data_IF_066166842571
#
_entry.id   IF_066166842571
#
_cell.length_a   1.000
_cell.length_b   1.000
_cell.length_c   1.000
_cell.angle_alpha   90.00
_cell.angle_beta   90.00
_cell.angle_gamma   90.00
#
_symmetry.space_group_name_H-M   'P 1'
#
loop_
_entity.id
_entity.type
_entity.pdbx_description
1 polymer ?
#
# COMPACT_ATOMS: atom_id res chain seq x y z
N UNK A 1 10.75 23.79 11.08
CA UNK A 1 9.75 23.07 10.28
C UNK A 1 9.82 22.11 9.72
N UNK A 2 10.80 22.11 8.17
CA UNK A 2 11.05 21.17 7.49
C UNK A 2 11.94 20.09 7.89
N UNK A 3 12.90 19.87 8.73
CA UNK A 3 13.72 18.83 9.54
C UNK A 3 12.33 17.73 10.12
N UNK A 4 11.33 18.20 10.71
CA UNK A 4 10.13 17.40 11.51
C UNK A 4 9.92 16.63 10.46
N UNK A 5 9.10 17.17 9.47
CA UNK A 5 8.36 16.93 8.71
C UNK A 5 9.34 16.05 7.35
N UNK A 6 10.26 15.82 7.37
CA UNK A 6 11.20 15.09 6.53
C UNK A 6 11.78 13.58 7.15
N UNK A 7 11.92 13.99 8.89
CA UNK A 7 11.74 12.57 9.55
C UNK A 7 10.36 12.15 9.67
N UNK A 8 9.68 12.41 10.02
CA UNK A 8 7.73 12.04 9.76
C UNK A 8 8.03 11.34 8.50
N UNK A 9 8.25 11.87 7.40
CA UNK A 9 8.12 11.33 5.96
C UNK A 9 8.97 10.21 5.74
N UNK A 10 10.12 9.92 6.35
CA UNK A 10 11.27 9.01 6.41
C UNK A 10 10.46 7.68 7.22
N UNK A 11 10.25 8.26 8.57
CA UNK A 11 9.80 7.44 9.77
C UNK A 11 8.54 6.72 9.32
N UNK A 12 7.56 7.25 8.46
CA UNK A 12 5.97 6.85 7.40
C UNK A 12 6.60 5.46 6.30
N UNK A 13 7.32 6.22 5.74
CA UNK A 13 7.93 5.09 4.72
C UNK A 13 8.86 4.15 5.15
N UNK A 14 9.76 4.39 6.51
CA UNK A 14 10.30 2.96 6.78
C UNK A 14 9.25 1.86 6.93
N UNK A 15 8.10 2.34 8.27
CA UNK A 15 7.05 1.34 8.65
C UNK A 15 6.26 0.89 7.20
N UNK A 16 6.30 1.92 6.49
CA UNK A 16 5.25 0.85 5.41
C UNK A 16 5.99 -0.38 4.76
N UNK A 17 7.46 -0.09 4.95
CA UNK A 17 8.88 -1.22 4.18
C UNK A 17 8.88 -2.37 4.96
N UNK A 18 9.16 -1.74 5.84
CA UNK A 18 8.51 -2.93 7.23
C UNK A 18 7.58 -4.00 7.41
N UNK A 19 6.67 -3.71 6.94
CA UNK A 19 5.66 -4.15 6.72
C UNK A 19 5.43 -5.56 5.08
N UNK A 20 6.42 -4.60 4.52
CA UNK A 20 6.70 -5.80 3.14
C UNK A 20 7.80 -6.10 3.35
N UNK A 21 8.19 -6.62 4.53
CA UNK A 21 9.65 -7.66 4.90
C UNK A 21 10.50 -6.92 3.59
N UNK A 22 10.85 -5.75 3.22
CA UNK A 22 11.48 -5.15 2.06
C UNK A 22 12.56 -4.39 2.36
N UNK A 23 12.21 -3.50 3.53
CA UNK A 23 13.82 -2.73 4.41
C UNK A 23 14.65 -3.37 4.92
N UNK A 24 16.01 -3.12 4.78
CA UNK A 24 16.82 -2.43 5.58
C UNK A 24 17.05 -0.98 5.55
N UNK A 25 16.86 -0.79 7.35
CA UNK A 25 16.56 0.69 7.72
C UNK A 25 18.59 1.07 7.51
N UNK A 26 19.16 0.50 7.35
CA UNK A 26 20.21 0.79 6.75
C UNK A 26 20.20 1.73 5.21
N UNK A 27 19.66 2.02 4.36
CA UNK A 27 18.86 2.39 2.92
C UNK A 27 18.48 4.34 3.41
N UNK A 28 17.96 4.51 4.83
CA UNK A 28 17.42 5.58 4.89
C UNK A 28 18.10 6.16 5.81
N UNK A 29 19.52 5.77 6.31
CA UNK A 29 20.41 6.49 7.10
C UNK A 29 21.44 6.59 6.61
N UNK A 30 21.70 6.47 4.96
CA UNK A 30 22.12 6.90 4.08
C UNK A 30 21.93 8.04 3.63
N UNK A 31 20.77 8.80 3.75
CA UNK A 31 19.92 9.86 3.22
C UNK A 31 20.16 10.77 3.66
N UNK A 32 20.57 10.41 5.72
CA UNK A 32 20.59 11.54 6.42
C UNK A 32 22.14 11.03 7.00
N UNK A 33 23.23 11.22 6.81
CA UNK A 33 24.19 10.63 7.86
C UNK A 33 25.13 11.50 8.84
N UNK A 34 24.30 12.78 8.76
CA UNK A 34 24.49 13.64 10.19
C UNK A 34 23.66 13.93 11.26
N UNK A 35 22.35 13.06 11.01
CA UNK A 35 21.42 12.83 11.79
C UNK A 35 21.25 11.95 12.82
N UNK A 36 22.01 11.93 14.07
CA UNK A 36 22.19 11.49 14.97
C UNK A 36 20.45 10.18 15.76
N UNK A 37 19.75 11.23 15.44
CA UNK A 37 18.61 10.96 16.00
C UNK A 37 17.79 9.70 15.16
N UNK A 38 18.33 9.77 13.42
CA UNK A 38 17.68 8.65 12.79
C UNK A 38 17.75 7.15 13.14
N UNK A 39 18.85 7.15 13.09
CA UNK A 39 19.18 5.06 13.70
C UNK A 39 18.94 4.74 14.66
N UNK A 40 18.36 5.70 15.78
CA UNK A 40 17.35 5.32 16.81
C UNK A 40 16.25 4.97 17.08
N UNK A 41 15.76 5.72 16.12
CA UNK A 41 14.60 5.72 15.76
C UNK A 41 13.91 4.74 15.08
N UNK A 42 14.58 4.46 13.87
CA UNK A 42 14.46 3.30 13.03
C UNK A 42 14.39 1.99 13.81
N UNK A 43 15.51 2.04 14.11
CA UNK A 43 15.92 0.77 15.33
C UNK A 43 14.57 0.85 16.31
N UNK A 44 13.85 1.97 16.56
CA UNK A 44 12.92 2.13 17.55
C UNK A 44 11.55 1.31 16.95
N UNK A 45 11.19 1.40 15.76
CA UNK A 45 10.19 0.99 14.78
C UNK A 45 10.83 0.21 14.60
N UNK A 46 11.63 -0.85 14.39
CA UNK A 46 11.61 -2.10 14.27
C UNK A 46 11.26 -2.98 15.70
N UNK A 47 11.61 -2.90 16.79
CA UNK A 47 11.33 -3.15 18.13
C UNK A 47 10.09 -3.11 18.21
N UNK A 48 9.14 -2.26 17.67
CA UNK A 48 8.21 -2.11 18.27
C UNK A 48 6.98 -2.76 16.94
N UNK A 49 7.74 -3.05 15.87
CA UNK A 49 6.88 -3.99 15.00
C UNK A 49 7.12 -5.61 15.47
N UNK A 50 8.12 -5.95 16.53
CA UNK A 50 8.61 -7.17 16.97
C UNK A 50 8.18 -7.47 18.06
N UNK A 51 7.29 -6.03 18.44
CA UNK A 51 6.54 -6.56 19.91
C UNK A 51 5.08 -6.43 19.74
N UNK A 52 4.73 -5.97 18.34
CA UNK A 52 3.17 -5.97 18.20
C UNK A 52 3.07 -7.46 17.33
N UNK A 53 2.03 -7.95 18.49
CA UNK A 53 1.46 -9.40 17.59
C UNK A 53 0.60 -9.28 16.81
N UNK A 54 0.92 -9.68 15.59
CA UNK A 54 -0.21 -9.82 14.18
C UNK A 54 -1.66 -10.61 14.97
N UNK A 55 -2.68 -9.76 14.83
CA UNK A 55 -3.78 -9.35 15.03
C UNK A 55 -4.54 -10.50 14.00
N UNK A 56 -5.05 -11.62 14.12
CA UNK A 56 -5.36 -12.35 13.34
C UNK A 56 -6.81 -11.60 12.85
N UNK A 57 -7.60 -11.61 11.52
CA UNK A 57 -9.29 -11.06 11.49
C UNK A 57 -10.11 -11.87 11.73
N UNK A 58 -10.71 -11.96 12.22
CA UNK A 58 -12.32 -12.94 12.64
C UNK A 58 -12.67 -13.25 11.42
N UNK A 59 -13.11 -14.33 11.02
CA UNK A 59 -13.67 -15.68 10.04
C UNK A 59 -14.91 -14.51 9.63
N UNK A 60 -15.48 -13.99 10.01
CA UNK A 60 -16.52 -13.32 9.74
C UNK A 60 -16.37 -11.81 9.24
N UNK A 61 -15.26 -11.43 9.76
CA UNK A 61 -14.43 -10.28 8.48
C UNK A 61 -13.25 -10.73 7.27
N UNK A 62 -12.83 -11.64 7.37
CA UNK A 62 -12.69 -12.25 5.75
C UNK A 62 -13.89 -12.78 4.84
N UNK A 63 -15.17 -13.58 5.74
CA UNK A 63 -16.34 -13.87 4.75
C UNK A 63 -16.68 -12.92 4.05
N UNK A 64 -16.59 -11.62 5.04
CA UNK A 64 -17.58 -10.35 4.25
C UNK A 64 -16.66 -10.33 3.50
N UNK A 65 -15.32 -9.17 3.41
CA UNK A 65 -14.19 -8.91 2.86
C UNK A 65 -14.42 -9.78 1.08
N UNK A 66 -13.91 -11.00 1.24
CA UNK A 66 -14.07 -12.02 0.17
C UNK A 66 -15.70 -11.53 -0.84
N UNK A 67 -16.95 -11.54 -0.25
CA UNK A 67 -18.04 -11.44 -0.54
C UNK A 67 -18.06 -9.51 -1.04
N UNK A 68 -17.24 -9.41 -0.63
CA UNK A 68 -17.42 -7.56 -1.43
C UNK A 68 -16.68 -7.29 -2.41
N UNK A 69 -15.12 -8.20 -2.57
CA UNK A 69 -14.16 -8.24 -3.78
C UNK A 69 -14.94 -8.80 -4.74
N UNK A 70 -15.88 -9.85 -4.72
CA UNK A 70 -16.11 -10.73 -5.68
C UNK A 70 -17.39 -9.49 -6.43
N UNK A 71 -17.95 -9.17 -5.57
CA UNK A 71 -18.89 -8.27 -6.10
C UNK A 71 -18.71 -7.02 -6.61
N UNK A 72 -17.00 -6.31 -6.12
CA UNK A 72 -16.58 -5.09 -6.99
C UNK A 72 -15.86 -5.76 -7.96
N UNK A 73 -15.34 -7.29 -7.95
CA UNK A 73 -14.79 -7.31 -9.49
C UNK A 73 -16.03 -7.92 -10.74
N UNK A 74 -16.87 -8.39 -10.11
CA UNK A 74 -17.87 -8.55 -11.48
C UNK A 74 -18.79 -6.71 -11.80
N UNK A 75 -18.53 -6.22 -10.73
CA UNK A 75 -19.27 -5.10 -11.24
C UNK A 75 -17.72 -3.88 -12.18
N UNK A 76 -16.50 -3.79 -11.73
CA UNK A 76 -15.44 -4.00 -12.82
C UNK A 76 -15.95 -4.31 -14.19
N UNK A 77 -15.79 -6.01 -14.19
CA UNK A 77 -16.07 -6.69 -15.61
C UNK A 77 -17.18 -6.26 -16.35
N UNK A 78 -18.57 -5.81 -15.51
CA UNK A 78 -19.61 -4.91 -16.32
C UNK A 78 -19.44 -4.12 -16.74
N UNK A 79 -18.69 -2.78 -16.49
CA UNK A 79 -18.63 -1.79 -16.18
C UNK A 79 -17.52 -1.50 -17.61
N UNK A 80 -16.18 -2.66 -17.65
CA UNK A 80 -15.23 -2.95 -18.78
C UNK A 80 -16.15 -3.54 -20.12
N UNK A 81 -17.45 -4.15 -19.84
CA UNK A 81 -18.01 -4.64 -21.44
C UNK A 81 -18.93 -3.46 -21.70
N UNK A 82 -19.42 -2.75 -20.82
CA UNK A 82 -20.72 -1.56 -21.33
C UNK A 82 -19.69 -0.82 -22.21
N UNK A 83 -18.67 -0.26 -21.86
CA UNK A 83 -17.21 0.39 -22.43
C UNK A 83 -17.07 -0.24 -23.65
N UNK A 84 -17.09 -1.55 -23.61
CA UNK A 84 -16.70 -1.95 -25.04
C UNK A 84 -17.46 -1.80 -25.86
N UNK A 85 -19.13 -2.07 -25.53
CA UNK A 85 -19.79 -2.23 -26.52
C UNK A 85 -20.39 -0.61 -26.80
N UNK A 86 -20.02 0.27 -26.66
CA UNK A 86 -20.51 1.87 -26.43
C UNK A 86 -19.51 2.46 -27.21
N UNK A 87 -18.62 1.69 -28.11
CA UNK A 87 -16.92 1.76 -28.82
C UNK A 87 -17.57 1.30 -29.96
N UNK A 88 -18.41 0.50 -30.49
CA UNK A 88 -18.77 -0.46 -31.63
C UNK A 88 -19.13 0.58 -32.86
N UNK A 89 -17.33 0.52 -33.74
CA UNK A 89 -17.46 1.70 -34.72
C UNK A 89 -18.60 0.57 -35.97
N UNK A 90 -19.81 0.57 -35.73
CA UNK A 90 -20.59 0.18 -37.01
C UNK A 90 -19.48 0.76 -38.62
N UNK A 91 -19.23 -0.09 -39.03
CA UNK A 91 -18.40 0.23 -40.72
C UNK A 91 -19.71 1.06 -41.44
N UNK A 92 -19.52 1.95 -42.17
CA UNK A 92 -20.61 1.72 -42.83
C UNK A 92 -20.90 1.58 -44.14
N UNK A 93 -22.13 1.10 -44.58
CA UNK A 93 -22.74 -0.11 -45.65
C UNK A 93 -22.03 0.83 -46.75
N UNK A 94 -21.04 -0.13 -47.70
CA UNK A 94 -20.23 -0.04 -49.10
C UNK A 94 -21.36 0.36 -50.06
N UNK A 95 -21.53 1.62 -50.40
CA UNK A 95 -22.85 1.82 -51.70
C UNK A 95 -21.85 2.04 -52.82
#
# INVERSE_FOLDING_TARGET
MARKRLLTEILAAHADQILQRRARGEDYARLLPDDEDLPPLLSLADHVRDALQPVAPSSAFTDQLQRDLMAAAHLKQHQRAEAATHGGFAPPPLL
#
